data_IF_911192504824
#
_entry.id   IF_911192504824
#
_cell.length_a   1.000
_cell.length_b   1.000
_cell.length_c   1.000
_cell.angle_alpha   90.00
_cell.angle_beta   90.00
_cell.angle_gamma   90.00
#
_symmetry.space_group_name_H-M   'P 1'
#
loop_
_entity.id
_entity.type
_entity.pdbx_description
1 polymer ?
#
# COMPACT_ATOMS: atom_id res chain seq x y z
N UNK A 1 -4.86 14.49 -14.10
CA UNK A 1 -4.34 13.21 -14.10
C UNK A 1 -4.82 13.00 -12.58
N UNK A 2 -5.61 11.61 -12.86
CA UNK A 2 -6.51 11.09 -11.48
C UNK A 2 -4.87 10.75 -10.44
N UNK A 3 -5.60 10.89 -8.77
CA UNK A 3 -4.65 9.96 -8.19
C UNK A 3 -5.44 9.17 -7.85
N UNK A 4 -4.74 7.98 -7.26
CA UNK A 4 -5.28 6.37 -6.79
C UNK A 4 -4.08 5.98 -5.71
N UNK A 5 -4.72 5.63 -4.76
CA UNK A 5 -3.87 4.90 -3.55
C UNK A 5 -3.49 3.63 -3.59
N UNK A 6 -2.74 2.95 -3.43
CA UNK A 6 -2.86 1.36 -2.91
C UNK A 6 -2.04 1.60 -1.47
N UNK A 7 -2.67 0.40 -0.34
CA UNK A 7 -2.22 0.50 0.52
C UNK A 7 -2.07 -1.08 0.60
N UNK A 8 -0.86 -1.42 0.76
CA UNK A 8 -0.47 -2.98 0.75
C UNK A 8 1.01 -3.48 0.89
N UNK A 9 1.39 -4.04 1.20
CA UNK A 9 3.00 -4.52 1.43
C UNK A 9 3.91 -4.56 0.56
N UNK A 10 5.23 -4.49 0.61
CA UNK A 10 6.15 -3.81 -0.70
C UNK A 10 6.80 -5.10 -0.99
N UNK A 11 7.15 -6.00 -2.57
CA UNK A 11 7.69 -7.26 -2.81
C UNK A 11 8.71 -6.70 -3.03
N UNK A 12 10.25 -7.25 -2.71
CA UNK A 12 10.95 -6.64 -3.09
C UNK A 12 11.69 -7.47 -4.21
N UNK A 13 11.50 -8.08 -4.94
CA UNK A 13 11.46 -8.57 -6.66
C UNK A 13 10.61 -8.13 -6.99
N UNK A 14 9.56 -6.96 -6.59
CA UNK A 14 8.95 -6.23 -7.57
C UNK A 14 7.80 -6.91 -8.42
N UNK A 15 7.68 -8.28 -7.99
CA UNK A 15 6.39 -9.25 -8.96
C UNK A 15 4.68 -8.84 -8.46
N UNK A 16 4.71 -8.39 -7.19
CA UNK A 16 3.25 -8.27 -6.46
C UNK A 16 3.13 -7.00 -5.53
N UNK A 17 2.15 -6.39 -4.79
CA UNK A 17 2.43 -5.40 -4.46
C UNK A 17 2.15 -4.29 -4.44
N UNK A 18 2.52 -3.43 -3.68
CA UNK A 18 2.53 -2.32 -4.07
C UNK A 18 3.73 -2.09 -5.92
N UNK A 19 5.11 -2.70 -5.49
CA UNK A 19 5.71 -2.58 -6.66
C UNK A 19 4.63 -2.69 -8.07
N UNK A 20 4.19 -4.18 -7.95
CA UNK A 20 2.89 -4.10 -9.22
C UNK A 20 2.10 -3.67 -9.23
N UNK A 21 1.32 -2.57 -8.29
CA UNK A 21 -0.06 -1.66 -8.39
C UNK A 21 1.22 -0.57 -9.11
N UNK A 22 1.83 0.21 -8.42
CA UNK A 22 2.39 1.25 -9.05
C UNK A 22 2.95 0.96 -10.63
N UNK A 23 3.15 0.09 -10.89
CA UNK A 23 3.07 -0.17 -12.16
C UNK A 23 1.97 -0.37 -12.95
N UNK A 24 1.47 -0.88 -12.75
CA UNK A 24 -0.19 -1.02 -13.43
C UNK A 24 -0.69 0.63 -13.43
N UNK A 25 -0.70 1.51 -12.30
CA UNK A 25 -1.21 2.80 -12.47
C UNK A 25 -0.76 3.41 -13.47
N UNK A 26 0.82 3.50 -13.56
CA UNK A 26 1.71 4.12 -14.57
C UNK A 26 0.83 3.61 -16.10
N UNK A 27 0.63 2.60 -16.28
CA UNK A 27 0.37 1.75 -17.73
C UNK A 27 -0.98 2.34 -17.62
N UNK A 28 -2.00 2.95 -16.97
CA UNK A 28 -3.56 2.81 -17.08
C UNK A 28 -3.65 5.12 -16.87
N UNK A 29 -2.06 5.44 -16.81
CA UNK A 29 -2.14 7.04 -17.16
C UNK A 29 -2.70 7.70 -15.88
N UNK A 30 -2.82 7.08 -14.76
CA UNK A 30 -2.98 7.38 -13.27
C UNK A 30 -2.09 7.77 -12.63
N UNK A 31 -1.72 8.70 -11.57
CA UNK A 31 -0.90 9.27 -10.64
C UNK A 31 -1.05 8.11 -9.48
N UNK A 32 0.34 6.91 -9.31
CA UNK A 32 -0.42 5.89 -8.34
C UNK A 32 0.67 6.58 -6.96
N UNK A 33 -0.29 7.05 -5.94
CA UNK A 33 0.44 6.98 -4.25
C UNK A 33 0.71 5.20 -3.61
N UNK A 34 1.62 5.17 -2.43
CA UNK A 34 1.34 3.74 -2.15
C UNK A 34 1.83 4.30 -0.64
N UNK A 35 0.82 3.59 0.47
CA UNK A 35 1.20 3.25 1.61
C UNK A 35 1.59 1.99 2.25
N UNK A 36 2.64 1.88 2.69
CA UNK A 36 3.75 0.39 3.23
C UNK A 36 2.56 -0.13 4.61
N UNK A 37 2.40 -1.21 4.40
CA UNK A 37 1.82 -1.89 5.41
C UNK A 37 2.83 -2.96 6.51
N UNK A 38 3.79 -3.51 5.42
CA UNK A 38 4.90 -4.48 5.65
C UNK A 38 5.66 -4.43 4.38
N UNK A 39 7.19 -5.37 4.84
CA UNK A 39 7.81 -5.58 3.76
C UNK A 39 7.91 -7.16 3.50
N UNK A 40 8.10 -7.50 2.50
CA UNK A 40 8.15 -9.09 1.91
C UNK A 40 9.71 -9.24 1.21
N UNK A 41 10.24 -10.39 1.97
CA UNK A 41 10.98 -10.68 1.34
C UNK A 41 11.50 -11.97 1.20
N UNK A 42 11.97 -12.35 0.13
CA UNK A 42 12.30 -13.70 0.00
C UNK A 42 13.61 -14.60 -0.08
N UNK A 43 13.95 -15.82 1.14
CA UNK A 43 14.58 -16.49 1.27
C UNK A 43 15.57 -16.99 -0.02
N UNK A 44 16.36 -16.96 -0.65
CA UNK A 44 17.16 -17.94 -1.87
C UNK A 44 17.30 -19.26 -1.43
N UNK A 45 18.33 -19.33 -0.15
CA UNK A 45 18.92 -20.21 0.48
C UNK A 45 17.51 -21.60 0.89
N UNK A 46 16.09 -20.98 1.69
CA UNK A 46 15.23 -21.62 1.87
C UNK A 46 14.57 -22.00 0.83
N UNK A 47 14.53 -21.89 -0.55
CA UNK A 47 13.23 -22.37 -1.56
C UNK A 47 12.53 -21.14 -2.02
N UNK A 48 13.42 -20.30 -1.84
CA UNK A 48 12.31 -18.50 -1.92
C UNK A 48 11.28 -18.30 -1.33
N UNK A 49 11.45 -18.87 0.39
CA UNK A 49 10.35 -18.39 1.35
C UNK A 49 9.71 -17.17 1.51
N UNK A 50 8.76 -17.01 1.56
CA UNK A 50 8.32 -15.40 1.86
C UNK A 50 8.49 -15.32 3.53
N UNK A 51 8.60 -14.31 3.98
CA UNK A 51 9.52 -13.58 5.29
C UNK A 51 8.59 -12.51 5.16
N UNK A 52 7.55 -11.96 5.84
CA UNK A 52 6.59 -10.80 6.18
C UNK A 52 6.95 -9.57 7.00
N UNK A 53 7.77 -8.65 6.94
CA UNK A 53 8.02 -7.58 7.86
C UNK A 53 6.86 -6.83 8.27
N UNK A 54 6.44 -6.83 9.41
CA UNK A 54 5.17 -5.68 9.54
C UNK A 54 6.17 -4.30 9.74
N UNK A 55 5.22 -3.19 9.13
CA UNK A 55 5.69 -2.04 9.91
C UNK A 55 4.79 -1.48 11.03
N UNK A 56 5.63 -0.80 11.57
CA UNK A 56 4.80 0.00 13.20
C UNK A 56 3.25 0.34 12.46
N UNK A 57 2.15 0.66 13.36
CA UNK A 57 0.96 0.45 12.92
C UNK A 57 1.27 2.28 13.06
N UNK A 58 1.54 3.11 13.51
CA UNK A 58 1.80 4.52 13.81
C UNK A 58 2.67 4.85 12.35
N UNK A 59 2.73 3.82 11.23
CA UNK A 59 3.91 4.34 9.73
C UNK A 59 2.73 4.38 9.23
N UNK A 60 1.73 3.68 9.21
CA UNK A 60 0.75 3.86 8.03
C UNK A 60 -0.19 4.58 8.17
N UNK A 61 -0.63 5.66 9.64
CA UNK A 61 -1.15 6.75 9.95
C UNK A 61 -0.24 8.25 9.29
N UNK A 62 1.18 7.71 9.55
CA UNK A 62 1.97 8.90 8.87
C UNK A 62 2.16 8.70 7.40
N UNK A 63 1.52 7.81 6.66
CA UNK A 63 1.74 7.83 5.29
C UNK A 63 0.81 8.37 4.22
N UNK A 64 -0.50 7.74 5.66
CA UNK A 64 -2.04 7.98 5.11
C UNK A 64 -2.10 9.68 5.09
N UNK A 65 -1.26 10.15 6.06
CA UNK A 65 -1.44 11.71 6.29
C UNK A 65 -1.05 12.12 5.52
N UNK A 66 0.22 12.00 4.68
CA UNK A 66 0.91 12.66 3.85
C UNK A 66 0.39 12.53 2.76
N UNK A 67 -0.16 11.61 2.10
CA UNK A 67 -1.02 11.14 0.84
C UNK A 67 -2.51 12.45 0.52
N UNK A 68 -3.12 12.30 2.00
CA UNK A 68 -4.44 12.94 1.80
C UNK A 68 -4.60 14.31 2.15
N UNK A 69 -2.86 14.76 2.59
CA UNK A 69 -2.55 16.28 2.61
C UNK A 69 -2.26 16.82 0.75
N UNK A 70 -1.72 15.88 0.42
CA UNK A 70 -1.55 16.04 -1.44
C UNK A 70 -2.67 16.32 -2.00
N UNK A 71 -4.10 16.37 -1.63
CA UNK A 71 -5.54 16.23 -2.82
C UNK A 71 -6.43 15.16 -2.60
N UNK A 72 -7.61 15.38 -2.81
CA UNK A 72 -8.29 14.24 -3.20
C UNK A 72 -7.90 12.90 -3.77
N UNK A 73 -7.88 11.80 -3.20
CA UNK A 73 -7.53 10.43 -4.05
C UNK A 73 -8.75 9.76 -4.48
N UNK A 74 -8.99 9.50 -5.90
CA UNK A 74 -9.90 9.21 -6.94
C UNK A 74 -10.58 7.62 -6.70
N UNK A 75 -9.68 6.52 -6.02
CA UNK A 75 -9.73 5.42 -5.60
C UNK A 75 -8.52 4.70 -5.01
N UNK A 76 -8.86 4.12 -4.30
CA UNK A 76 -8.23 3.18 -3.61
C UNK A 76 -8.22 1.61 -3.38
N UNK A 77 -7.02 1.20 -3.61
CA UNK A 77 -6.86 -0.73 -3.40
C UNK A 77 -6.18 -1.06 -2.35
N UNK A 78 -6.63 -1.67 -1.78
CA UNK A 78 -5.90 -2.50 -0.72
C UNK A 78 -5.09 -3.79 -0.93
N UNK A 79 -3.91 -4.16 -0.39
CA UNK A 79 -3.58 -5.47 -0.94
C UNK A 79 -3.28 -6.24 0.05
N UNK A 80 -2.03 -6.74 1.23
CA UNK A 80 -2.03 -6.91 2.47
C UNK A 80 -1.56 -6.09 3.65
N UNK A 81 -2.76 -6.17 4.32
CA UNK A 81 -3.10 -5.38 5.14
C UNK A 81 -2.05 -5.19 6.14
N UNK A 82 -1.54 -6.76 7.01
CA UNK A 82 -0.58 -7.23 7.90
C UNK A 82 -1.75 -7.18 9.11
N UNK A 83 -2.45 -6.32 9.47
CA UNK A 83 -3.19 -6.83 10.92
C UNK A 83 -4.97 -6.28 10.79
N UNK A 84 -5.23 -6.36 11.75
CA UNK A 84 -6.77 -5.70 11.64
C UNK A 84 -6.62 -3.93 12.16
N UNK A 85 -5.60 -3.31 12.75
CA UNK A 85 -5.29 -2.17 12.93
C UNK A 85 -5.23 -1.63 12.05
N UNK A 86 -4.60 -1.97 10.44
CA UNK A 86 -4.75 -1.14 9.06
C UNK A 86 -5.63 -1.43 8.41
N UNK A 87 -6.38 -2.54 8.83
CA UNK A 87 -7.84 -2.62 8.50
C UNK A 87 -8.84 -1.47 8.69
N UNK A 88 -8.86 -1.63 9.83
CA UNK A 88 -9.55 -0.74 10.44
C UNK A 88 -9.11 1.05 10.17
N UNK A 89 -7.99 1.24 10.46
CA UNK A 89 -6.86 2.58 9.88
C UNK A 89 -7.82 2.68 8.34
N UNK A 90 -7.36 1.89 7.05
CA UNK A 90 -7.67 2.15 5.72
C UNK A 90 -9.02 2.34 5.77
N UNK A 91 -10.38 1.78 6.50
CA UNK A 91 -12.02 1.30 6.67
C UNK A 91 -11.71 3.15 7.16
N UNK A 92 -11.37 3.69 8.24
CA UNK A 92 -11.33 4.65 8.80
C UNK A 92 -11.24 6.28 7.35
N UNK A 93 -10.18 5.97 6.48
CA UNK A 93 -9.45 6.80 6.05
C UNK A 93 -10.68 6.73 4.77
N UNK A 94 -10.85 5.28 4.00
CA UNK A 94 -12.17 5.07 2.64
C UNK A 94 -13.79 6.35 3.52
N UNK A 95 -13.69 6.02 4.61
CA UNK A 95 -15.33 7.11 5.01
C UNK A 95 -15.29 8.05 5.26
N UNK A 96 -13.91 8.52 5.79
CA UNK A 96 -13.49 9.79 6.08
C UNK A 96 -13.47 10.95 4.66
N UNK A 97 -12.62 10.40 3.40
CA UNK A 97 -12.94 10.69 2.67
C UNK A 97 -13.45 10.41 1.82
N UNK A 98 -14.39 9.92 1.77
CA UNK A 98 -15.77 9.53 0.69
C UNK A 98 -15.06 9.13 -0.56
N UNK A 99 -14.34 8.03 -0.39
CA UNK A 99 -13.69 7.24 -1.99
C UNK A 99 -14.52 6.05 -1.91
#
# INVERSE_FOLDING_TARGET
>A
MEKVLSIAGSDSTGGAGIQADLKTFEEYGVFGFSSLTSIVTMDPTTGWSHEVTELPETLLEKQLISVFAGGPVAALKTGMMGNEQNIKMASKYIKQEKI
#
